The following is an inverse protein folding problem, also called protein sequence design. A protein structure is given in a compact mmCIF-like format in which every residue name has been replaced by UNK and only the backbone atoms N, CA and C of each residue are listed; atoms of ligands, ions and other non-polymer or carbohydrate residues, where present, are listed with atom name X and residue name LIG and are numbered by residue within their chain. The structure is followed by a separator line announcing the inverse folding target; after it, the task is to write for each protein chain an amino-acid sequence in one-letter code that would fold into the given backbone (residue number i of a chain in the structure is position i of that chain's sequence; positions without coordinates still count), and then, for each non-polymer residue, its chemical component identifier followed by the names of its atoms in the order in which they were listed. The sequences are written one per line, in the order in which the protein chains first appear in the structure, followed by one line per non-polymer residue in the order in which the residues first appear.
data_IF_665778751276
#
_entry.id   IF_665778751276
#
_cell.length_a   1.000
_cell.length_b   1.000
_cell.length_c   1.000
_cell.angle_alpha   90.00
_cell.angle_beta   90.00
_cell.angle_gamma   90.00
#
_symmetry.space_group_name_H-M   'P 1'
#
loop_
_entity.id
_entity.type
_entity.pdbx_description
1 polymer ?
#
# COMPACT_ATOMS: atom_id res chain seq x y z
N UNK A 1 14.92 16.60 9.81
CA UNK A 1 16.63 16.08 10.71
C UNK A 1 17.50 16.29 9.44
N UNK A 2 18.76 16.94 9.95
CA UNK A 2 19.96 17.56 9.47
C UNK A 2 20.99 16.16 9.06
N UNK A 3 21.01 15.85 7.44
CA UNK A 3 21.26 14.55 7.38
C UNK A 3 23.27 15.20 7.49
N UNK A 4 24.07 14.17 7.75
CA UNK A 4 25.70 14.54 8.18
C UNK A 4 26.08 12.95 7.35
N UNK A 5 26.98 13.12 6.33
CA UNK A 5 27.72 12.54 5.71
C UNK A 5 28.97 11.79 6.83
N UNK A 6 29.19 10.31 6.46
CA UNK A 6 29.94 9.96 7.80
C UNK A 6 30.82 8.76 6.52
N UNK A 7 32.38 8.79 6.96
CA UNK A 7 32.80 7.93 6.32
C UNK A 7 33.25 6.47 7.38
N UNK A 8 32.97 5.42 7.19
CA UNK A 8 33.53 4.18 8.55
C UNK A 8 34.15 3.41 7.70
N UNK A 9 34.96 2.97 8.31
CA UNK A 9 35.77 1.62 8.03
C UNK A 9 35.26 0.27 7.40
N UNK A 10 35.36 -0.45 6.56
CA UNK A 10 34.91 -1.59 6.47
C UNK A 10 33.87 -2.39 7.38
N UNK A 11 35.08 -2.94 8.29
CA UNK A 11 34.76 -3.65 9.41
C UNK A 11 33.27 -2.94 9.63
N UNK A 12 33.01 -1.53 10.44
CA UNK A 12 32.22 -1.15 10.89
C UNK A 12 30.76 -0.83 9.61
N UNK A 13 31.17 -0.60 8.76
CA UNK A 13 29.71 -0.89 7.51
C UNK A 13 29.09 -2.30 7.59
N UNK A 14 29.76 -3.37 7.73
CA UNK A 14 29.68 -4.86 7.62
C UNK A 14 28.42 -5.22 8.96
N UNK A 15 29.11 -4.55 10.18
CA UNK A 15 28.78 -4.73 11.45
C UNK A 15 27.27 -3.80 11.51
N UNK A 16 27.15 -2.94 10.83
CA UNK A 16 25.66 -1.95 10.96
C UNK A 16 24.90 -2.75 10.05
N UNK A 17 25.44 -2.71 8.55
CA UNK A 17 24.93 -3.54 7.73
C UNK A 17 24.06 -4.66 8.31
N UNK A 18 24.86 -5.59 8.67
CA UNK A 18 24.12 -6.95 9.42
C UNK A 18 23.06 -6.61 10.71
N UNK A 19 22.85 -5.62 11.34
CA UNK A 19 21.91 -4.98 12.23
C UNK A 19 20.26 -5.16 11.40
N UNK A 20 20.56 -4.76 9.98
CA UNK A 20 19.48 -4.09 9.28
C UNK A 20 18.82 -5.66 8.72
N UNK A 21 19.61 -6.88 8.53
CA UNK A 21 19.29 -8.08 7.88
C UNK A 21 18.64 -8.75 9.32
N UNK A 22 17.67 -9.30 8.62
CA UNK A 22 16.74 -10.08 9.77
C UNK A 22 16.92 -11.10 9.65
N UNK A 23 17.35 -11.98 11.06
CA UNK A 23 18.10 -13.06 11.09
C UNK A 23 16.80 -14.47 10.50
N UNK A 24 17.01 -15.65 9.98
CA UNK A 24 16.60 -16.43 9.12
C UNK A 24 15.40 -16.97 10.15
N UNK A 25 13.98 -17.01 10.20
CA UNK A 25 13.14 -17.35 11.01
C UNK A 25 12.27 -16.17 11.84
N UNK A 26 13.08 -15.30 11.83
CA UNK A 26 12.21 -13.95 12.41
C UNK A 26 11.26 -13.34 11.13
N UNK A 27 9.90 -13.00 11.85
CA UNK A 27 9.37 -11.89 10.74
C UNK A 27 9.81 -10.46 11.10
N UNK A 28 9.71 -9.71 9.75
CA UNK A 28 9.95 -8.17 10.36
C UNK A 28 8.50 -7.61 10.40
N UNK A 29 8.33 -7.45 11.74
CA UNK A 29 7.14 -6.48 12.24
C UNK A 29 6.92 -4.95 11.68
N UNK A 30 6.05 -4.76 10.52
CA UNK A 30 5.81 -3.11 9.70
C UNK A 30 5.23 -2.57 10.87
N UNK A 31 3.99 -2.93 11.41
CA UNK A 31 3.51 -1.93 12.48
C UNK A 31 2.99 -2.86 13.53
N UNK A 32 3.37 -1.90 14.96
CA UNK A 32 3.06 -2.21 16.23
C UNK A 32 2.01 -1.24 17.09
N UNK A 33 1.30 -1.91 17.86
CA UNK A 33 0.65 -1.11 18.40
C UNK A 33 -0.91 -1.02 17.92
N UNK A 34 -1.12 0.64 17.74
CA UNK A 34 -2.29 1.21 17.50
C UNK A 34 -2.28 1.06 15.75
N UNK A 35 -1.15 0.66 15.33
CA UNK A 35 -0.94 0.17 13.78
C UNK A 35 -1.43 -0.69 13.43
N UNK A 36 -0.84 -1.90 14.12
CA UNK A 36 -1.18 -3.47 14.04
C UNK A 36 -2.03 -3.95 13.11
N UNK A 37 -2.27 -5.09 12.61
CA UNK A 37 -3.10 -5.35 11.63
C UNK A 37 -4.62 -5.73 12.54
N UNK A 38 -4.17 -6.02 13.91
CA UNK A 38 -4.69 -7.12 15.35
C UNK A 38 -5.56 -5.62 16.00
N UNK A 39 -5.01 -4.88 16.01
CA UNK A 39 -5.21 -3.97 16.72
C UNK A 39 -6.40 -2.88 16.05
N UNK A 40 -5.90 -2.62 14.88
CA UNK A 40 -6.73 -1.97 13.82
C UNK A 40 -8.28 -2.96 13.20
N UNK A 41 -8.48 -4.13 12.99
CA UNK A 41 -9.03 -5.11 13.06
C UNK A 41 -10.53 -5.02 13.79
N UNK A 42 -10.29 -4.61 15.54
CA UNK A 42 -10.61 -4.55 16.59
C UNK A 42 -11.43 -3.02 16.56
N UNK A 43 -10.65 -2.20 17.12
CA UNK A 43 -10.56 -1.13 17.14
C UNK A 43 -11.05 0.15 15.94
N UNK A 44 -10.83 -0.03 15.15
CA UNK A 44 -10.66 0.85 14.13
C UNK A 44 -12.10 1.23 13.83
N UNK A 45 -13.15 0.02 13.94
CA UNK A 45 -14.61 0.00 13.40
C UNK A 45 -15.37 0.86 14.40
N UNK A 46 -15.00 0.66 15.76
CA UNK A 46 -15.38 1.51 17.01
C UNK A 46 -15.20 2.75 16.85
N UNK A 47 -13.93 3.31 16.64
CA UNK A 47 -13.05 4.73 16.66
C UNK A 47 -14.22 5.10 15.29
N UNK A 48 -14.42 4.33 14.08
CA UNK A 48 -14.78 5.12 13.34
C UNK A 48 -16.89 5.49 13.27
N UNK A 49 -17.22 4.31 14.09
CA UNK A 49 -18.88 4.53 14.92
C UNK A 49 -18.78 5.71 15.70
N UNK A 50 -17.90 6.17 16.23
CA UNK A 50 -17.97 7.09 17.63
C UNK A 50 -17.56 8.78 16.73
N UNK A 51 -16.42 8.38 15.92
CA UNK A 51 -16.07 9.75 15.28
C UNK A 51 -17.64 10.08 13.91
N UNK A 52 -18.26 9.28 13.46
CA UNK A 52 -19.03 9.77 12.44
C UNK A 52 -20.79 10.05 13.52
N UNK A 53 -20.24 10.57 14.24
CA UNK A 53 -21.41 11.69 15.10
C UNK A 53 -20.92 12.86 14.83
N UNK A 54 -19.23 13.15 14.52
CA UNK A 54 -19.14 14.70 14.30
C UNK A 54 -19.10 14.92 12.99
N UNK A 55 -19.97 16.08 13.19
CA UNK A 55 -19.90 16.72 11.45
C UNK A 55 -18.32 16.96 11.15
N UNK A 56 -17.71 16.39 10.34
CA UNK A 56 -16.25 17.10 9.65
C UNK A 56 -16.61 17.98 8.84
N UNK A 57 -16.10 19.19 9.08
CA UNK A 57 -16.38 19.94 8.12
C UNK A 57 -15.52 19.13 6.62
N UNK A 58 -16.33 19.17 5.38
CA UNK A 58 -15.61 18.91 4.32
C UNK A 58 -14.19 19.09 4.13
N UNK A 59 -13.13 18.55 4.22
CA UNK A 59 -11.70 18.86 3.96
C UNK A 59 -11.50 19.19 2.41
N UNK A 60 -11.22 20.39 2.23
CA UNK A 60 -10.85 21.00 1.07
C UNK A 60 -10.57 19.43 -0.51
N UNK A 61 -10.93 19.53 -1.00
CA UNK A 61 -11.13 18.23 -1.76
C UNK A 61 -9.35 18.95 -2.80
N UNK A 62 -8.80 18.06 -2.43
CA UNK A 62 -7.60 18.54 -3.19
C UNK A 62 -7.73 18.09 -4.69
N UNK A 63 -6.85 18.80 -5.48
CA UNK A 63 -7.60 19.07 -7.05
C UNK A 63 -7.64 17.07 -7.32
N UNK A 64 -8.23 16.87 -8.29
CA UNK A 64 -8.11 15.37 -8.54
C UNK A 64 -7.06 15.05 -9.41
N UNK A 65 -6.56 13.97 -8.29
CA UNK A 65 -5.21 13.82 -8.55
C UNK A 65 -5.28 12.80 -9.85
N UNK A 66 -4.36 13.10 -10.61
CA UNK A 66 -4.37 12.61 -12.40
C UNK A 66 -3.73 11.33 -12.18
N UNK A 67 -4.70 10.42 -11.65
CA UNK A 67 -4.50 9.35 -11.41
C UNK A 67 -5.27 8.69 -12.43
N UNK A 68 -4.90 7.72 -12.97
CA UNK A 68 -5.72 6.83 -14.57
C UNK A 68 -5.79 7.93 -15.91
N UNK A 69 -4.74 8.80 -16.17
CA UNK A 69 -4.79 9.27 -17.62
C UNK A 69 -3.38 8.44 -18.39
N UNK A 70 -3.61 8.32 -19.81
CA UNK A 70 -2.86 7.38 -20.22
C UNK A 70 -1.80 8.01 -20.43
N UNK A 71 -0.41 7.33 -19.74
CA UNK A 71 0.83 7.73 -19.64
C UNK A 71 1.75 8.70 -21.17
N UNK A 72 1.42 8.06 -22.45
CA UNK A 72 1.74 8.53 -23.04
C UNK A 72 0.84 9.53 -24.14
N UNK A 73 -0.38 9.76 -23.78
CA UNK A 73 -0.89 10.98 -24.66
C UNK A 73 -1.95 11.71 -23.51
N UNK A 74 -1.69 11.78 -22.61
CA UNK A 74 -2.53 12.07 -21.22
C UNK A 74 -3.58 13.09 -21.49
N UNK A 75 -4.39 11.98 -22.52
CA UNK A 75 -5.86 12.20 -22.49
C UNK A 75 -6.59 11.15 -22.41
N UNK A 76 -8.19 11.37 -22.13
CA UNK A 76 -9.23 10.27 -21.32
C UNK A 76 -8.41 9.81 -20.22
N UNK A 77 -9.54 8.50 -19.90
CA UNK A 77 -9.70 8.07 -18.54
C UNK A 77 -9.04 6.52 -18.58
N UNK A 78 -8.11 6.01 -18.27
CA UNK A 78 -8.34 4.70 -17.85
C UNK A 78 -9.06 3.94 -17.04
N UNK A 79 -9.60 3.12 -17.78
CA UNK A 79 -10.59 1.76 -17.10
C UNK A 79 -9.83 0.88 -16.65
N UNK A 80 -9.74 0.32 -15.47
CA UNK A 80 -9.57 -0.67 -14.72
C UNK A 80 -10.18 -2.00 -15.65
N UNK A 81 -9.85 -2.66 -16.30
CA UNK A 81 -10.39 -4.03 -17.22
C UNK A 81 -10.73 -4.93 -16.07
N UNK A 82 -9.37 -5.31 -15.47
CA UNK A 82 -9.26 -6.59 -14.66
C UNK A 82 -8.34 -6.11 -13.66
N UNK A 83 -8.46 -7.13 -12.30
CA UNK A 83 -7.49 -7.15 -11.58
C UNK A 83 -7.34 -7.77 -11.21
N UNK A 84 -6.18 -8.53 -10.57
CA UNK A 84 -5.48 -9.55 -10.24
C UNK A 84 -5.12 -9.76 -8.56
N UNK A 85 -5.20 -10.99 -8.38
CA UNK A 85 -4.99 -10.83 -6.36
C UNK A 85 -3.47 -11.91 -6.45
N UNK A 86 -2.95 -10.87 -5.78
CA UNK A 86 -1.55 -11.49 -5.22
C UNK A 86 -1.08 -12.10 -6.17
N UNK A 87 0.48 -11.23 -6.36
CA UNK A 87 1.67 -12.38 -6.70
C UNK A 87 1.14 -12.84 -8.38
N UNK A 88 0.66 -11.94 -8.87
CA UNK A 88 1.22 -11.68 -10.61
C UNK A 88 -0.26 -12.04 -11.10
N UNK A 89 -0.59 -12.61 -12.98
CA UNK A 89 -1.72 -13.09 -13.46
C UNK A 89 -1.65 -14.13 -13.53
N UNK A 90 -2.69 -14.75 -12.91
CA UNK A 90 -2.74 -16.68 -12.81
C UNK A 90 -2.33 -17.14 -14.41
N UNK A 91 -2.05 -18.35 -14.46
CA UNK A 91 -1.69 -18.70 -16.09
C UNK A 91 -2.98 -18.55 -17.07
N UNK A 92 -4.40 -18.29 -16.75
CA UNK A 92 -5.11 -18.81 -17.66
C UNK A 92 -6.21 -16.88 -17.61
N UNK A 93 -4.93 -15.86 -17.56
CA UNK A 93 -5.77 -14.85 -17.43
C UNK A 93 -6.27 -14.05 -18.46
N UNK A 94 -5.49 -14.33 -19.85
CA UNK A 94 -6.52 -14.16 -21.15
C UNK A 94 -7.75 -14.73 -21.20
N UNK A 95 -7.95 -16.22 -20.33
CA UNK A 95 -9.17 -16.74 -20.85
C UNK A 95 -10.41 -15.71 -19.51
N UNK A 96 -10.02 -15.22 -18.40
CA UNK A 96 -10.92 -14.54 -17.65
C UNK A 96 -11.33 -13.70 -17.89
N UNK A 97 -10.12 -12.98 -19.04
CA UNK A 97 -10.73 -11.52 -20.08
C UNK A 97 -12.08 -11.99 -20.79
N UNK A 98 -11.95 -12.82 -21.01
CA UNK A 98 -13.38 -13.04 -22.51
C UNK A 98 -14.67 -13.40 -21.08
N UNK A 99 -14.33 -13.85 -20.06
CA UNK A 99 -15.73 -13.85 -19.12
C UNK A 99 -16.17 -13.12 -18.36
N UNK A 100 -17.30 -12.30 -19.00
CA UNK A 100 -17.58 -10.51 -18.76
C UNK A 100 -18.23 -10.89 -17.24
N UNK A 101 -18.03 -11.87 -16.64
CA UNK A 101 -19.07 -12.19 -15.06
C UNK A 101 -18.17 -11.78 -14.59
N UNK A 102 -16.87 -12.03 -14.12
CA UNK A 102 -15.78 -11.73 -13.71
C UNK A 102 -15.46 -9.68 -13.66
N UNK A 103 -16.19 -9.46 -14.41
CA UNK A 103 -15.97 -8.13 -14.40
C UNK A 103 -16.68 -6.70 -13.96
N UNK A 104 -17.85 -7.65 -12.89
CA UNK A 104 -18.13 -6.77 -11.96
C UNK A 104 -18.72 -7.48 -10.72
N UNK A 105 -17.61 -7.01 -9.64
CA UNK A 105 -17.79 -7.23 -8.38
C UNK A 105 -17.21 -6.03 -8.11
N UNK A 106 -17.11 -4.55 -7.77
CA UNK A 106 -17.24 -4.02 -6.30
C UNK A 106 -17.59 -5.01 -5.13
#
# INVERSE_FOLDING_TARGET
GKKVNLTVSSQEFIRRFALHVLPKGFTRIRHYGILSSSWKKEKLPKLQAELATVKVEPVRTKEPLLHRRCPLCKKGRLHTILLFNDRGPPENWRVLLKDRKLNRSN
#
